data_IF_473493532106
#
_entry.id   IF_473493532106
#
_cell.length_a   1.000
_cell.length_b   1.000
_cell.length_c   1.000
_cell.angle_alpha   90.00
_cell.angle_beta   90.00
_cell.angle_gamma   90.00
#
_symmetry.space_group_name_H-M   'P 1'
#
loop_
_entity.id
_entity.type
_entity.pdbx_description
1 polymer ?
#
# COMPACT_ATOMS: atom_id res chain seq x y z
N UNK A 1 -1.52 -14.97 -1.70
CA UNK A 1 -0.93 -13.65 -0.53
C UNK A 1 -1.40 -14.30 0.40
N UNK A 2 -0.44 -14.17 1.41
CA UNK A 2 -0.61 -14.69 2.95
C UNK A 2 -0.56 -13.28 3.89
N UNK A 3 -0.70 -13.22 5.25
CA UNK A 3 0.12 -12.82 6.06
C UNK A 3 0.86 -12.54 6.59
N UNK A 4 2.36 -11.67 6.46
CA UNK A 4 3.34 -12.07 6.93
C UNK A 4 4.21 -11.85 5.41
N UNK A 5 3.61 -11.81 3.95
CA UNK A 5 4.27 -11.41 2.82
C UNK A 5 4.88 -10.03 2.71
N UNK A 6 5.87 -9.74 2.21
CA UNK A 6 6.45 -8.48 1.83
C UNK A 6 5.61 -8.37 0.42
N UNK A 7 5.28 -7.19 0.44
CA UNK A 7 4.01 -6.56 -0.96
C UNK A 7 4.94 -4.83 -1.10
N UNK A 8 4.88 -4.45 -2.25
CA UNK A 8 5.14 -3.42 -2.87
C UNK A 8 3.73 -2.64 -3.22
N UNK A 9 3.63 -1.76 -2.82
CA UNK A 9 2.20 -0.69 -3.08
C UNK A 9 2.21 0.58 -2.57
N UNK A 10 1.64 1.53 -3.52
CA UNK A 10 1.17 2.83 -3.36
C UNK A 10 1.03 3.32 -2.09
N UNK A 11 1.77 3.70 -1.10
CA UNK A 11 0.93 3.53 0.15
C UNK A 11 0.90 5.83 0.23
N UNK A 12 -0.73 5.89 0.42
CA UNK A 12 -1.18 7.31 -0.14
C UNK A 12 -1.07 7.97 1.28
N UNK A 13 -0.86 7.64 2.36
CA UNK A 13 -0.87 8.35 3.55
C UNK A 13 0.27 8.55 3.67
N UNK A 14 1.37 8.09 3.35
CA UNK A 14 2.95 8.13 3.75
C UNK A 14 3.11 9.54 2.92
N UNK A 15 4.45 10.34 3.36
CA UNK A 15 4.36 11.60 2.88
C UNK A 15 4.74 11.39 1.71
N UNK A 16 4.37 12.55 0.23
CA UNK A 16 4.80 12.27 -1.16
C UNK A 16 6.06 13.10 -1.09
N UNK A 17 6.33 11.84 -2.67
CA UNK A 17 8.23 12.52 -2.61
C UNK A 17 8.28 13.78 -3.30
N UNK A 18 6.83 14.06 -4.12
CA UNK A 18 6.79 15.27 -4.60
C UNK A 18 5.80 16.60 -4.06
N UNK A 19 6.52 17.11 -3.07
CA UNK A 19 5.49 18.19 -2.10
C UNK A 19 5.41 19.13 -3.15
N UNK A 20 3.82 19.76 -3.15
CA UNK A 20 3.13 20.55 -3.64
C UNK A 20 2.76 20.42 -5.12
N UNK A 21 2.54 18.84 -5.71
CA UNK A 21 2.46 18.65 -6.76
C UNK A 21 0.50 18.41 -6.89
N UNK A 22 -0.15 18.14 -7.86
CA UNK A 22 -1.75 18.30 -7.96
C UNK A 22 -1.95 16.96 -7.08
N UNK A 23 -3.15 17.24 -6.36
CA UNK A 23 -3.44 15.84 -5.13
C UNK A 23 -3.72 14.65 -5.88
N UNK A 24 -4.02 14.63 -7.27
CA UNK A 24 -4.81 13.31 -7.71
C UNK A 24 -3.61 12.69 -8.61
N UNK A 25 -2.29 13.18 -8.32
CA UNK A 25 -1.35 12.62 -9.47
C UNK A 25 -0.80 11.31 -8.34
N UNK A 26 -1.54 9.93 -9.08
CA UNK A 26 -0.86 8.69 -8.00
C UNK A 26 0.95 8.66 -8.14
N UNK A 27 1.62 9.56 -9.26
CA UNK A 27 3.25 8.90 -9.20
C UNK A 27 4.03 10.06 -8.06
N UNK A 28 2.97 10.81 -7.28
CA UNK A 28 3.57 11.37 -6.40
C UNK A 28 3.26 10.20 -4.66
N UNK A 29 2.78 9.88 -4.78
CA UNK A 29 2.73 9.01 -3.53
C UNK A 29 4.15 7.84 -4.11
N UNK A 30 4.50 7.78 -3.10
CA UNK A 30 5.94 6.44 -3.18
C UNK A 30 5.28 5.23 -3.04
N UNK A 31 6.06 3.86 -3.71
CA UNK A 31 5.75 3.13 -3.68
C UNK A 31 6.95 2.22 -2.52
N UNK A 32 6.11 1.52 -1.63
CA UNK A 32 7.09 1.18 -0.53
C UNK A 32 6.73 -0.37 -0.44
N UNK A 33 7.64 -0.62 0.32
CA UNK A 33 7.48 -2.32 0.89
C UNK A 33 6.49 -2.23 2.04
N UNK A 34 5.64 -3.06 1.77
CA UNK A 34 4.97 -3.16 3.54
C UNK A 34 4.63 -4.99 3.45
N UNK A 35 4.49 -5.05 4.70
CA UNK A 35 4.05 -6.41 5.56
C UNK A 35 2.65 -7.08 5.65
N UNK A 36 2.11 -7.63 4.81
CA UNK A 36 0.90 -8.19 4.99
C UNK A 36 0.54 -8.24 6.18
N UNK A 37 -0.34 -7.50 7.24
CA UNK A 37 -1.11 -8.11 8.46
C UNK A 37 -2.17 -8.50 8.28
N UNK A 38 -3.10 -8.69 7.28
CA UNK A 38 -4.40 -9.04 7.37
C UNK A 38 -4.47 -9.30 5.82
N UNK A 39 -5.58 -10.11 5.71
CA UNK A 39 -5.64 -10.56 3.96
C UNK A 39 -7.31 -11.01 4.32
N UNK A 40 -8.56 -10.94 3.49
CA UNK A 40 -9.66 -10.96 3.47
C UNK A 40 -9.92 -12.36 3.36
N UNK A 41 -10.65 -13.08 4.17
CA UNK A 41 -10.80 -13.96 3.68
C UNK A 41 -11.53 -14.80 2.73
N UNK A 42 -12.32 -13.68 1.92
CA UNK A 42 -12.70 -13.99 0.32
C UNK A 42 -11.72 -13.10 -0.15
N UNK A 43 -10.34 -12.91 -0.32
CA UNK A 43 -9.57 -12.29 -0.91
C UNK A 43 -9.96 -11.05 -1.84
N UNK A 44 -10.88 -10.33 -1.17
CA UNK A 44 -11.48 -8.89 -1.59
C UNK A 44 -10.08 -7.48 -1.44
N UNK A 45 -9.56 -8.00 -0.30
CA UNK A 45 -8.63 -6.68 0.16
C UNK A 45 -7.58 -7.78 1.24
N UNK A 46 -6.50 -6.66 1.13
CA UNK A 46 -5.32 -7.00 2.19
C UNK A 46 -5.04 -5.84 3.24
N UNK A 47 -4.69 -5.72 3.96
CA UNK A 47 -3.84 -4.80 4.56
C UNK A 47 -2.25 -4.74 4.42
N UNK A 48 -1.73 -3.90 4.75
CA UNK A 48 -0.30 -4.19 4.65
C UNK A 48 -0.06 -2.81 5.71
N UNK A 49 1.40 -2.84 6.37
CA UNK A 49 2.00 -2.25 7.12
C UNK A 49 3.08 -1.85 6.99
N UNK A 50 3.51 -0.46 6.32
CA UNK A 50 4.67 0.37 6.24
C UNK A 50 5.19 1.28 7.57
N UNK A 51 6.29 1.43 8.24
CA UNK A 51 6.59 1.76 9.04
C UNK A 51 5.48 2.10 10.12
N UNK A 52 4.76 1.51 10.66
CA UNK A 52 3.77 1.60 11.62
C UNK A 52 2.83 2.54 11.08
N UNK A 53 2.44 2.35 9.57
CA UNK A 53 1.20 3.01 9.01
C UNK A 53 0.79 2.01 7.97
N UNK A 54 -0.84 1.81 8.67
CA UNK A 54 -1.08 0.36 7.75
C UNK A 54 -2.14 0.81 6.69
N UNK A 55 -2.23 0.27 5.11
CA UNK A 55 -3.06 0.83 4.77
C UNK A 55 -4.05 -0.27 4.22
N UNK A 56 -5.41 -0.60 3.51
CA UNK A 56 -6.12 -1.38 2.81
C UNK A 56 -5.74 -1.27 1.56
N UNK A 57 -5.66 -2.80 0.96
CA UNK A 57 -5.26 -2.28 -0.90
C UNK A 57 -6.30 -3.16 -1.48
N UNK A 58 -6.58 -3.40 -2.75
CA UNK A 58 -7.62 -4.68 -3.37
C UNK A 58 -6.21 -5.20 -3.79
N UNK A 59 -6.46 -6.33 -4.51
CA UNK A 59 -5.20 -7.09 -4.77
C UNK A 59 -4.83 -6.41 -6.39
N UNK A 60 -5.69 -5.52 -7.28
CA UNK A 60 -5.21 -4.99 -8.60
C UNK A 60 -4.10 -3.70 -8.25
N UNK A 61 -4.15 -3.31 -6.82
CA UNK A 61 -3.27 -1.91 -6.08
C UNK A 61 -1.97 -2.94 -5.53
N UNK A 62 -1.85 -3.82 -5.56
CA UNK A 62 -0.47 -5.01 -5.17
C UNK A 62 0.41 -5.19 -6.41
N UNK A 63 2.02 -4.25 -6.18
CA UNK A 63 2.64 -4.47 -7.12
C UNK A 63 3.12 -5.61 -7.41
N UNK A 64 3.79 -6.36 -6.80
CA UNK A 64 4.21 -7.75 -6.43
C UNK A 64 3.52 -8.50 -6.04
#
# INVERSE_FOLDING_TARGET
>A
MQKGDVIRARFMTLPSEYPGSGANDEKRFPIRKGTVVYVHPKGRYIVAECGGVRETFVPDEVLT
#
